data_IF_608702207126
#
_entry.id   IF_608702207126
#
_cell.length_a   1.000
_cell.length_b   1.000
_cell.length_c   1.000
_cell.angle_alpha   90.00
_cell.angle_beta   90.00
_cell.angle_gamma   90.00
#
_symmetry.space_group_name_H-M   'P 1'
#
loop_
_entity.id
_entity.type
_entity.pdbx_description
1 polymer ?
#
# COMPACT_ATOMS: atom_id res chain seq x y z
N UNK A 1 26.77 -5.55 -21.67
CA UNK A 1 26.93 -4.01 -20.97
C UNK A 1 27.03 -2.88 -21.82
N UNK A 2 27.38 -2.71 -23.15
CA UNK A 2 27.15 -2.06 -24.15
C UNK A 2 26.12 -1.84 -25.16
N UNK A 3 24.89 -3.09 -24.99
CA UNK A 3 24.09 -2.85 -25.90
C UNK A 3 22.46 -2.13 -25.18
N UNK A 4 22.67 -2.17 -24.07
CA UNK A 4 21.65 -1.94 -23.18
C UNK A 4 21.81 -0.13 -23.65
N UNK A 5 22.69 0.40 -23.54
CA UNK A 5 23.01 2.10 -23.60
C UNK A 5 22.56 2.43 -24.93
N UNK A 6 23.22 1.64 -25.65
CA UNK A 6 22.50 2.28 -27.50
C UNK A 6 21.06 1.97 -27.86
N UNK A 7 20.37 0.56 -26.74
CA UNK A 7 19.01 0.88 -27.27
C UNK A 7 18.32 2.02 -26.50
N UNK A 8 19.09 2.89 -25.31
CA UNK A 8 18.19 4.19 -24.87
C UNK A 8 18.76 5.50 -25.71
N UNK A 9 19.65 5.22 -26.54
CA UNK A 9 19.83 6.80 -27.19
C UNK A 9 19.21 6.39 -28.20
N UNK A 10 18.41 5.26 -28.88
CA UNK A 10 17.72 5.60 -30.38
C UNK A 10 15.97 6.14 -29.38
N UNK A 11 15.98 6.13 -28.31
CA UNK A 11 14.70 7.22 -28.08
C UNK A 11 15.14 8.16 -27.56
N UNK A 12 16.01 9.02 -27.75
CA UNK A 12 16.37 10.66 -27.95
C UNK A 12 16.49 11.48 -29.07
N UNK A 13 16.16 10.73 -30.24
CA UNK A 13 16.35 11.42 -31.41
C UNK A 13 14.82 10.92 -32.43
N UNK A 14 13.54 10.28 -32.15
CA UNK A 14 12.88 10.26 -33.37
C UNK A 14 11.54 10.92 -32.86
N UNK A 15 10.59 12.00 -33.35
CA UNK A 15 9.57 12.32 -32.98
C UNK A 15 8.18 11.51 -33.10
N UNK A 16 8.13 11.01 -32.34
CA UNK A 16 6.48 10.17 -32.04
C UNK A 16 5.99 10.15 -30.62
N UNK A 17 4.87 10.04 -30.57
CA UNK A 17 3.86 9.53 -29.06
C UNK A 17 4.52 8.30 -29.06
N UNK A 18 5.41 7.91 -28.36
CA UNK A 18 5.89 7.14 -27.78
C UNK A 18 5.73 6.02 -26.33
N UNK A 19 4.62 4.95 -26.75
CA UNK A 19 3.92 4.34 -25.70
C UNK A 19 5.10 3.18 -25.86
N UNK A 20 5.91 3.31 -24.86
CA UNK A 20 6.78 1.87 -24.53
C UNK A 20 6.58 1.13 -23.35
N UNK A 21 6.13 -0.23 -24.22
CA UNK A 21 5.92 -1.36 -22.90
C UNK A 21 7.07 -2.30 -22.87
N UNK A 22 7.54 -2.46 -21.38
CA UNK A 22 8.69 -3.76 -21.44
C UNK A 22 7.49 -4.70 -20.61
N UNK A 23 7.32 -5.84 -21.47
CA UNK A 23 6.61 -7.24 -20.91
C UNK A 23 7.32 -7.60 -19.39
N UNK A 24 8.97 -7.23 -19.59
CA UNK A 24 9.85 -7.55 -18.49
C UNK A 24 9.61 -7.36 -17.50
N UNK A 25 9.21 -6.12 -17.28
CA UNK A 25 8.99 -5.48 -16.06
C UNK A 25 7.46 -5.11 -16.20
N UNK A 26 6.91 -5.36 -16.79
CA UNK A 26 5.10 -5.06 -16.53
C UNK A 26 4.50 -3.41 -16.25
N UNK A 27 5.96 -2.86 -17.25
CA UNK A 27 6.07 -1.30 -17.14
C UNK A 27 5.30 -0.42 -18.67
N UNK A 28 3.78 0.41 -18.67
CA UNK A 28 3.99 1.16 -19.54
C UNK A 28 3.73 2.72 -19.09
N UNK A 29 5.16 3.47 -19.93
CA UNK A 29 5.64 4.26 -20.38
C UNK A 29 4.52 5.36 -21.39
N UNK A 30 3.84 6.27 -20.96
CA UNK A 30 3.07 6.86 -21.65
C UNK A 30 3.67 8.58 -21.48
N UNK A 31 4.18 9.14 -23.03
CA UNK A 31 4.91 10.38 -23.54
C UNK A 31 3.86 11.20 -24.48
N UNK A 32 3.91 11.83 -24.00
CA UNK A 32 3.52 13.08 -25.41
C UNK A 32 3.70 14.02 -25.71
N UNK A 33 4.40 14.14 -26.84
CA UNK A 33 4.88 15.40 -27.60
C UNK A 33 4.45 16.12 -28.67
N UNK A 34 4.62 17.19 -28.63
CA UNK A 34 4.08 18.55 -29.63
C UNK A 34 4.09 18.12 -30.88
N UNK A 35 5.02 17.51 -31.66
CA UNK A 35 5.93 17.68 -32.23
C UNK A 35 4.84 17.09 -33.76
N UNK A 36 3.62 16.43 -33.36
CA UNK A 36 2.85 15.20 -34.03
C UNK A 36 1.25 15.64 -34.31
N UNK A 37 1.02 16.71 -34.74
CA UNK A 37 -0.58 16.96 -35.15
C UNK A 37 -0.82 16.84 -36.21
N UNK A 38 0.27 17.16 -37.33
CA UNK A 38 0.11 16.89 -38.60
C UNK A 38 1.03 15.92 -38.96
N UNK A 39 0.81 14.71 -39.65
CA UNK A 39 1.68 13.74 -40.86
C UNK A 39 1.24 12.50 -40.89
N UNK A 40 0.84 12.13 -42.20
CA UNK A 40 -0.23 10.68 -42.70
C UNK A 40 0.82 9.62 -42.24
N UNK A 41 0.12 8.77 -42.23
CA UNK A 41 0.12 7.25 -42.84
C UNK A 41 1.02 6.40 -42.91
N UNK A 42 2.02 6.24 -43.00
CA UNK A 42 3.15 4.94 -43.02
C UNK A 42 3.32 4.26 -41.23
N UNK A 43 3.58 5.37 -40.11
CA UNK A 43 3.97 5.21 -38.38
C UNK A 43 2.27 4.78 -37.80
N UNK A 44 1.60 5.23 -38.44
CA UNK A 44 -0.01 4.58 -37.98
C UNK A 44 0.23 3.10 -37.95
N UNK A 45 0.62 2.65 -39.03
CA UNK A 45 1.03 0.89 -38.92
C UNK A 45 1.71 0.37 -38.53
N UNK A 46 2.97 0.85 -37.63
CA UNK A 46 3.72 0.00 -36.42
C UNK A 46 2.98 0.27 -35.01
N UNK A 47 1.82 1.15 -34.60
CA UNK A 47 1.11 1.39 -33.63
C UNK A 47 -0.40 0.06 -33.89
N UNK A 48 -0.41 0.05 -35.24
CA UNK A 48 -1.37 -0.76 -35.35
C UNK A 48 -1.01 -2.39 -34.71
N UNK A 49 0.43 -2.57 -34.52
CA UNK A 49 0.32 -4.29 -34.32
C UNK A 49 0.04 -4.28 -32.65
N UNK A 50 -0.26 -3.31 -31.83
CA UNK A 50 -0.69 -3.12 -30.76
C UNK A 50 -2.88 -2.61 -31.09
N UNK A 51 -3.56 -3.46 -31.54
CA UNK A 51 -4.58 -3.56 -32.40
C UNK A 51 -5.27 -2.19 -31.98
N UNK A 52 -5.60 -1.74 -32.45
CA UNK A 52 -6.70 -0.20 -31.71
C UNK A 52 -6.34 1.09 -31.24
N UNK A 53 -7.35 2.21 -30.77
CA UNK A 53 -7.16 3.18 -30.59
C UNK A 53 -6.82 2.59 -29.30
N UNK A 54 -5.55 3.18 -28.49
CA UNK A 54 -5.40 3.35 -27.05
C UNK A 54 -6.47 3.72 -26.17
N UNK A 55 -7.15 2.91 -25.74
CA UNK A 55 -8.41 2.59 -24.91
C UNK A 55 -7.98 2.80 -23.68
N UNK A 56 -8.79 3.66 -23.21
CA UNK A 56 -8.00 4.54 -21.41
C UNK A 56 -8.49 3.03 -20.86
N UNK A 57 -10.05 2.12 -21.35
CA UNK A 57 -10.64 1.25 -20.94
C UNK A 57 -9.60 -0.24 -20.49
N UNK A 58 -7.97 -0.01 -21.47
CA UNK A 58 -7.33 -1.19 -21.77
C UNK A 58 -6.31 -0.86 -20.69
N UNK A 59 -5.76 0.46 -20.85
CA UNK A 59 -5.06 1.00 -19.61
C UNK A 59 -5.21 1.02 -18.19
N UNK A 60 -6.82 1.30 -18.24
CA UNK A 60 -7.05 0.82 -16.52
C UNK A 60 -7.34 -0.60 -16.03
N UNK A 61 -7.40 -1.55 -17.05
CA UNK A 61 -7.00 -2.84 -16.75
C UNK A 61 -6.13 -3.14 -16.53
N UNK A 62 -4.65 -3.21 -17.38
CA UNK A 62 -3.45 -2.80 -17.41
C UNK A 62 -3.19 -2.79 -15.96
N UNK A 63 -3.77 -1.38 -15.13
CA UNK A 63 -3.10 -1.25 -13.62
C UNK A 63 -3.84 -2.17 -13.03
N UNK A 64 -5.04 -2.34 -13.38
CA UNK A 64 -5.93 -3.47 -12.41
C UNK A 64 -5.49 -5.06 -12.27
N UNK A 65 -4.52 -5.39 -13.28
CA UNK A 65 -3.86 -6.52 -13.84
C UNK A 65 -2.76 -6.60 -12.39
N UNK A 66 -2.23 -5.21 -12.17
CA UNK A 66 -0.73 -4.82 -11.61
C UNK A 66 0.26 -4.23 -12.45
N UNK A 67 0.19 -3.81 -13.12
CA UNK A 67 0.74 -3.30 -14.22
C UNK A 67 1.09 -1.84 -14.17
N UNK A 68 2.67 -1.56 -13.96
CA UNK A 68 2.91 -0.24 -13.71
C UNK A 68 2.87 1.12 -14.37
N UNK A 69 2.82 2.04 -14.20
CA UNK A 69 2.32 3.14 -15.33
C UNK A 69 3.30 4.80 -15.44
N UNK A 70 3.69 5.01 -15.96
CA UNK A 70 4.40 6.58 -15.88
C UNK A 70 3.86 7.19 -17.11
N UNK A 71 2.76 8.31 -16.52
CA UNK A 71 2.92 9.17 -17.21
C UNK A 71 3.37 10.40 -17.23
N UNK A 72 3.53 10.98 -18.24
CA UNK A 72 4.71 12.20 -18.43
C UNK A 72 3.81 13.11 -19.22
N UNK A 73 3.20 14.56 -18.50
CA UNK A 73 2.35 15.14 -19.23
C UNK A 73 3.28 16.34 -19.75
N UNK A 74 3.02 17.12 -20.54
CA UNK A 74 3.14 18.38 -20.95
C UNK A 74 2.16 19.70 -21.39
N UNK A 75 2.23 21.01 -21.41
CA UNK A 75 0.85 21.71 -21.26
C UNK A 75 0.48 21.43 -22.11
N UNK A 76 -0.05 20.74 -23.17
CA UNK A 76 -0.65 20.08 -24.16
C UNK A 76 -1.10 19.07 -23.98
N UNK A 77 -2.03 18.69 -23.27
CA UNK A 77 -2.22 17.08 -23.11
C UNK A 77 -3.56 16.74 -23.80
N UNK A 78 -3.51 15.76 -24.64
CA UNK A 78 -4.78 14.96 -25.22
C UNK A 78 -5.69 14.96 -23.82
N UNK A 79 -7.13 14.40 -24.55
CA UNK A 79 -8.35 14.25 -24.14
C UNK A 79 -8.16 12.76 -23.31
N UNK A 80 -7.55 11.99 -24.21
CA UNK A 80 -7.38 10.40 -23.25
C UNK A 80 -6.36 10.39 -22.28
N UNK A 81 -5.70 11.20 -22.23
CA UNK A 81 -4.62 11.40 -20.76
C UNK A 81 -4.98 11.95 -19.72
N UNK A 82 -5.83 12.60 -19.85
CA UNK A 82 -7.25 13.63 -19.00
C UNK A 82 -8.18 12.79 -18.46
N UNK A 83 -8.18 12.04 -19.60
CA UNK A 83 -9.73 10.91 -18.99
C UNK A 83 -9.12 9.74 -18.29
N UNK A 84 -8.03 9.27 -18.72
CA UNK A 84 -6.77 8.54 -17.94
C UNK A 84 -6.41 9.04 -16.13
N UNK A 85 -6.10 10.43 -16.58
CA UNK A 85 -5.79 10.95 -14.88
C UNK A 85 -7.18 10.90 -14.00
N UNK A 86 -8.19 11.22 -14.72
CA UNK A 86 -9.38 11.57 -13.93
C UNK A 86 -9.66 9.98 -13.78
N UNK A 87 -9.92 8.83 -14.13
CA UNK A 87 -9.97 7.59 -13.25
C UNK A 87 -9.23 7.56 -12.41
N UNK A 88 -7.70 7.75 -12.37
CA UNK A 88 -6.76 7.20 -11.33
C UNK A 88 -7.33 8.64 -10.24
N UNK A 89 -8.24 9.47 -10.54
CA UNK A 89 -8.39 10.42 -9.24
C UNK A 89 -7.06 11.79 -9.56
N UNK A 90 -6.57 12.18 -10.71
CA UNK A 90 -5.49 12.84 -10.81
C UNK A 90 -6.67 13.84 -12.08
N UNK A 91 -6.03 14.80 -12.00
CA UNK A 91 -6.94 15.73 -12.77
C UNK A 91 -5.88 16.83 -13.33
N UNK A 92 -6.47 16.06 -14.37
CA UNK A 92 -4.93 17.74 -15.38
C UNK A 92 -5.59 19.16 -15.67
N UNK A 93 -4.83 19.98 -15.80
CA UNK A 93 -5.29 21.39 -16.01
C UNK A 93 -5.87 21.18 -17.88
N UNK A 94 -6.16 22.80 -17.89
CA UNK A 94 -7.22 22.62 -19.43
C UNK A 94 -5.67 22.85 -20.36
N UNK A 95 -5.95 22.93 -21.84
CA UNK A 95 -4.46 22.86 -22.69
C UNK A 95 -3.97 24.50 -22.46
N UNK A 96 -2.71 24.41 -22.49
CA UNK A 96 -2.08 25.96 -22.80
C UNK A 96 -2.62 26.70 -21.15
N UNK A 97 -2.36 25.84 -20.33
CA UNK A 97 -2.08 26.33 -19.21
C UNK A 97 -0.42 26.01 -18.26
N UNK A 98 0.02 27.24 -17.75
CA UNK A 98 1.24 26.56 -17.34
C UNK A 98 1.22 26.77 -15.39
N UNK A 99 2.21 26.12 -14.54
CA UNK A 99 2.43 26.84 -13.22
C UNK A 99 3.49 27.80 -13.71
N UNK A 100 2.62 29.16 -12.28
CA UNK A 100 3.42 30.29 -12.59
C UNK A 100 3.63 30.68 -11.35
N UNK A 101 5.07 30.89 -11.05
CA UNK A 101 5.51 31.79 -9.68
C UNK A 101 6.13 32.82 -10.06
N UNK A 102 6.06 33.73 -9.28
CA UNK A 102 6.43 35.15 -9.56
C UNK A 102 7.58 35.24 -8.56
N UNK A 103 8.16 34.46 -7.51
CA UNK A 103 8.66 34.77 -6.11
C UNK A 103 9.99 33.76 -6.34
N UNK A 104 9.66 32.32 -6.83
CA UNK A 104 10.38 31.62 -7.36
C UNK A 104 10.68 30.74 -8.57
N UNK A 105 11.28 32.12 -9.26
CA UNK A 105 11.92 31.98 -10.56
C UNK A 105 13.19 31.80 -11.02
N UNK A 106 14.13 30.85 -11.75
CA UNK A 106 15.58 31.14 -12.43
C UNK A 106 15.50 32.48 -12.97
N UNK A 107 16.73 32.90 -12.92
CA UNK A 107 16.90 34.18 -13.57
C UNK A 107 17.32 33.97 -15.18
N UNK A 108 17.60 33.08 -15.26
CA UNK A 108 18.25 32.40 -16.60
C UNK A 108 17.10 32.37 -17.36
N UNK A 109 15.64 32.05 -16.83
CA UNK A 109 14.46 32.23 -17.31
C UNK A 109 13.60 33.44 -17.58
N UNK A 110 13.99 34.67 -17.71
CA UNK A 110 13.67 35.95 -17.37
C UNK A 110 13.75 36.80 -19.07
N UNK A 111 13.71 35.81 -19.76
CA UNK A 111 13.56 35.97 -21.09
C UNK A 111 12.24 35.01 -21.88
N UNK A 112 11.32 34.36 -21.46
CA UNK A 112 10.81 33.83 -22.43
C UNK A 112 9.51 33.05 -20.70
N UNK A 113 8.21 33.54 -20.73
CA UNK A 113 7.35 33.21 -20.17
C UNK A 113 6.83 31.60 -20.51
N UNK A 114 7.56 31.09 -21.10
CA UNK A 114 7.67 29.52 -21.69
C UNK A 114 8.17 28.48 -21.76
N UNK A 115 9.54 28.78 -20.46
CA UNK A 115 10.41 27.51 -20.20
C UNK A 115 9.65 26.91 -18.89
N UNK A 116 8.80 27.44 -18.13
CA UNK A 116 8.51 26.52 -16.82
C UNK A 116 6.71 25.64 -17.47
N UNK A 117 7.19 24.37 -18.40
CA UNK A 117 6.20 23.46 -18.69
C UNK A 117 6.01 22.74 -17.68
N UNK A 118 5.48 23.15 -16.77
CA UNK A 118 5.16 22.29 -15.49
C UNK A 118 3.41 22.16 -15.61
N UNK A 119 2.91 21.44 -16.31
CA UNK A 119 1.36 21.30 -15.78
C UNK A 119 1.41 20.94 -14.28
N UNK A 120 -0.09 21.41 -14.09
CA UNK A 120 -0.29 20.46 -12.60
C UNK A 120 -1.31 19.22 -12.95
N UNK A 121 -0.89 18.44 -11.65
CA UNK A 121 -1.58 17.47 -11.34
C UNK A 121 -2.70 18.25 -10.16
N UNK A 122 -4.14 18.44 -10.19
CA UNK A 122 -4.84 18.23 -9.25
C UNK A 122 -5.23 17.41 -8.65
N UNK A 123 -4.91 16.58 -7.62
CA UNK A 123 -4.97 15.10 -7.09
C UNK A 123 -6.73 15.45 -6.05
N UNK A 124 -7.38 14.52 -6.46
CA UNK A 124 -8.39 14.68 -5.37
C UNK A 124 -8.14 14.32 -3.93
N UNK A 125 -8.08 15.44 -3.26
CA UNK A 125 -7.96 15.23 -1.55
C UNK A 125 -8.27 13.90 -0.47
N UNK A 126 -9.69 13.66 -1.26
CA UNK A 126 -10.48 12.71 -0.86
C UNK A 126 -10.28 11.28 -1.42
N UNK A 127 -9.19 10.93 -2.40
CA UNK A 127 -8.26 9.76 -2.22
C UNK A 127 -7.43 9.67 -1.73
N UNK A 128 -7.42 8.41 -0.72
CA UNK A 128 -6.61 8.00 0.26
C UNK A 128 -5.14 7.35 -0.34
N UNK A 129 -5.41 6.93 -1.52
CA UNK A 129 -4.67 6.05 -2.05
C UNK A 129 -3.28 6.91 -2.76
N UNK A 130 -4.02 8.33 -3.24
CA UNK A 130 -3.17 9.43 -3.80
C UNK A 130 -1.71 9.63 -2.81
N UNK A 131 -0.57 9.54 -3.53
CA UNK A 131 0.66 10.03 -2.58
C UNK A 131 0.86 11.19 -3.45
N UNK A 132 0.87 12.46 -2.59
CA UNK A 132 1.61 13.80 -3.08
C UNK A 132 2.89 13.99 -2.90
N UNK A 133 3.84 13.40 -3.97
CA UNK A 133 5.28 13.36 -4.10
C UNK A 133 6.23 15.18 -3.90
N UNK A 134 5.67 15.79 -5.26
CA UNK A 134 6.00 17.48 -4.88
C UNK A 134 4.62 17.97 -5.36
N UNK A 135 4.60 18.99 -4.63
CA UNK A 135 4.05 20.55 -4.69
C UNK A 135 4.53 21.75 -5.08
N UNK A 136 3.59 22.48 -5.56
CA UNK A 136 4.06 23.91 -5.74
C UNK A 136 3.92 25.02 -4.65
N UNK A 137 4.89 25.80 -4.85
CA UNK A 137 5.16 26.81 -3.71
C UNK A 137 3.88 27.45 -3.13
N UNK A 138 3.70 28.14 -2.26
CA UNK A 138 3.03 28.83 -1.73
C UNK A 138 2.04 29.98 -2.32
N UNK A 139 2.78 30.16 -3.30
CA UNK A 139 2.86 31.28 -4.31
C UNK A 139 2.66 31.46 -5.57
N UNK A 140 2.41 29.99 -6.09
CA UNK A 140 2.71 29.08 -7.24
C UNK A 140 0.92 29.05 -7.55
N UNK A 141 0.93 29.03 -8.72
CA UNK A 141 -0.67 29.08 -9.47
C UNK A 141 -0.76 28.89 -10.72
N UNK A 142 -2.15 28.11 -11.28
CA UNK A 142 -2.01 27.76 -12.21
C UNK A 142 -3.01 28.38 -13.20
N UNK A 143 -2.31 29.18 -14.92
CA UNK A 143 -3.24 29.65 -15.49
C UNK A 143 -2.55 29.93 -16.66
N UNK A 144 -3.40 30.13 -17.67
CA UNK A 144 -2.94 30.26 -19.06
C UNK A 144 -2.36 32.14 -19.09
N UNK A 145 -0.92 31.28 -19.40
CA UNK A 145 -0.48 32.78 -19.63
C UNK A 145 -0.93 34.28 -20.56
N UNK A 146 -1.44 33.79 -21.69
CA UNK A 146 -1.92 34.57 -22.80
C UNK A 146 -2.97 34.70 -21.91
N UNK A 147 -3.91 34.50 -21.34
CA UNK A 147 -5.21 35.52 -20.71
C UNK A 147 -5.42 35.57 -19.64
N UNK A 148 -5.69 37.21 -19.48
CA UNK A 148 -6.21 37.82 -18.33
C UNK A 148 -7.03 37.15 -17.19
N UNK A 149 -6.43 36.82 -15.82
CA UNK A 149 -7.01 35.96 -14.83
C UNK A 149 -8.81 36.58 -14.92
N UNK A 150 -9.28 36.32 -14.95
CA UNK A 150 -11.03 36.67 -14.86
C UNK A 150 -11.58 35.49 -13.82
N UNK A 151 -11.69 33.87 -14.11
CA UNK A 151 -12.14 33.48 -13.12
C UNK A 151 -10.75 32.74 -12.19
N UNK A 152 -11.81 32.09 -11.04
CA UNK A 152 -10.73 31.73 -9.95
C UNK A 152 -9.84 30.53 -10.53
N UNK A 153 -8.39 30.38 -10.41
CA UNK A 153 -8.19 29.52 -11.13
C UNK A 153 -7.85 28.13 -10.62
N UNK A 154 -7.75 27.04 -11.22
CA UNK A 154 -8.12 25.61 -10.76
C UNK A 154 -7.24 25.07 -9.63
N UNK A 155 -5.70 25.92 -9.42
CA UNK A 155 -5.26 25.09 -8.39
C UNK A 155 -4.59 26.31 -8.19
N UNK A 156 -4.25 26.61 -6.54
CA UNK A 156 -3.37 27.84 -5.91
C UNK A 156 -2.65 27.26 -4.68
N UNK A 157 -1.47 28.00 -5.12
CA UNK A 157 -0.48 27.85 -3.60
C UNK A 157 -0.38 26.15 -3.28
N UNK A 158 -0.12 25.31 -2.65
CA UNK A 158 0.20 24.07 -1.86
C UNK A 158 -0.87 23.32 -2.45
N UNK A 159 -1.87 23.15 -2.96
CA UNK A 159 -2.77 23.19 -3.22
C UNK A 159 -1.98 21.83 -4.96
N UNK A 160 -1.51 22.57 -5.77
CA UNK A 160 -0.81 22.62 -6.86
C UNK A 160 0.14 21.28 -6.81
N UNK A 161 -0.30 20.03 -7.34
CA UNK A 161 0.68 19.41 -7.64
C UNK A 161 1.43 19.40 -8.85
N UNK A 162 3.12 19.00 -8.73
CA UNK A 162 3.48 18.87 -9.73
C UNK A 162 3.98 18.02 -10.05
N UNK A 163 3.86 16.68 -9.36
CA UNK A 163 4.57 15.07 -8.93
C UNK A 163 3.30 14.14 -8.51
N UNK A 164 2.58 13.25 -8.60
CA UNK A 164 1.23 12.66 -7.79
C UNK A 164 2.16 11.12 -8.15
N UNK A 165 1.72 10.38 -7.21
CA UNK A 165 1.70 9.04 -7.29
C UNK A 165 0.66 8.66 -7.14
N UNK A 166 0.34 6.90 -7.21
CA UNK A 166 -0.74 6.60 -6.78
C UNK A 166 -0.17 5.19 -7.04
N UNK A 167 -0.66 4.72 -5.82
CA UNK A 167 -0.25 3.14 -5.30
C UNK A 167 -2.13 2.55 -5.22
N UNK A 168 -2.36 1.83 -5.94
CA UNK A 168 -3.66 1.33 -6.06
C UNK A 168 -3.69 -0.32 -5.40
N UNK A 169 -4.71 -0.97 -4.92
CA UNK A 169 -5.14 -1.54 -3.73
C UNK A 169 -4.28 -3.04 -4.26
N UNK A 170 -4.59 -3.45 -5.45
CA UNK A 170 -3.31 -4.45 -6.01
C UNK A 170 -1.51 -4.06 -6.07
N UNK A 171 -1.30 -3.19 -5.39
CA UNK A 171 -0.29 -2.57 -5.73
C UNK A 171 0.46 -1.79 -6.76
N UNK A 172 -0.23 -2.32 -7.78
CA UNK A 172 0.41 -1.11 -8.81
C UNK A 172 0.47 0.24 -8.52
N UNK A 173 1.70 0.62 -9.18
CA UNK A 173 1.94 1.89 -8.95
C UNK A 173 1.99 2.83 -10.35
N UNK A 174 1.37 3.64 -10.22
CA UNK A 174 1.07 5.12 -10.89
C UNK A 174 2.02 6.06 -10.44
N UNK A 175 2.69 6.49 -11.52
CA UNK A 175 3.54 8.23 -11.28
C UNK A 175 2.88 9.01 -12.52
N UNK A 176 2.43 10.40 -11.88
CA UNK A 176 2.07 11.21 -12.89
C UNK A 176 2.82 12.53 -12.74
N UNK A 177 3.44 12.69 -14.02
CA UNK A 177 4.79 13.47 -13.73
C UNK A 177 4.13 15.13 -14.58
N UNK A 178 4.04 16.47 -14.05
CA UNK A 178 2.97 17.32 -14.97
C UNK A 178 4.46 18.04 -15.58
N UNK A 179 5.21 17.59 -16.33
CA UNK A 179 6.75 18.20 -17.00
C UNK A 179 7.46 17.14 -17.25
N UNK A 180 7.26 17.38 -19.36
CA UNK A 180 8.22 16.28 -19.94
C UNK A 180 9.76 17.27 -20.17
N UNK A 181 10.11 17.92 -19.31
CA UNK A 181 11.26 19.25 -19.59
C UNK A 181 12.12 18.53 -17.86
N UNK A 182 11.13 18.20 -16.75
CA UNK A 182 11.26 17.61 -15.69
C UNK A 182 12.51 16.28 -16.39
N UNK A 183 12.39 15.70 -17.09
CA UNK A 183 13.06 14.20 -17.53
C UNK A 183 14.28 14.50 -18.47
N UNK A 184 13.98 16.00 -18.87
CA UNK A 184 15.65 16.79 -19.77
C UNK A 184 16.63 16.51 -19.11
N UNK A 185 17.65 16.07 -20.24
CA UNK A 185 19.27 16.34 -20.21
C UNK A 185 19.58 17.64 -19.66
N UNK A 186 19.29 18.65 -20.29
CA UNK A 186 19.07 20.00 -19.31
C UNK A 186 18.61 20.22 -18.03
N UNK A 187 17.72 19.55 -17.59
CA UNK A 187 17.46 19.92 -16.51
C UNK A 187 18.26 19.07 -15.24
N UNK A 188 18.93 17.88 -15.55
CA UNK A 188 19.61 17.24 -15.08
C UNK A 188 21.01 17.77 -14.97
N UNK A 189 21.31 18.62 -15.72
CA UNK A 189 22.54 18.96 -15.93
C UNK A 189 22.70 20.41 -15.35
N UNK A 190 21.82 21.51 -15.34
CA UNK A 190 21.94 22.77 -14.91
C UNK A 190 21.82 22.81 -13.76
N UNK A 191 22.35 24.26 -13.04
CA UNK A 191 22.72 24.78 -11.94
C UNK A 191 21.73 25.69 -11.32
N UNK A 192 21.02 25.69 -10.34
CA UNK A 192 20.06 26.14 -9.68
C UNK A 192 20.89 27.38 -8.44
N UNK A 193 20.38 28.53 -8.51
CA UNK A 193 20.25 29.45 -7.32
C UNK A 193 19.29 29.28 -5.98
N UNK A 194 20.12 28.89 -4.93
CA UNK A 194 19.73 28.57 -3.93
C UNK A 194 19.38 30.17 -3.26
N UNK A 195 18.53 30.27 -2.63
CA UNK A 195 18.00 31.31 -1.28
C UNK A 195 19.22 32.11 -0.84
N UNK A 196 20.59 31.40 -0.49
CA UNK A 196 21.14 31.30 -0.37
C UNK A 196 22.75 31.68 -1.05
N UNK A 197 22.33 32.50 -2.07
CA UNK A 197 22.88 32.64 -3.64
C UNK A 197 24.37 31.94 -3.91
N UNK A 198 23.94 30.61 -3.13
CA UNK A 198 24.90 29.51 -3.69
C UNK A 198 24.32 28.52 -4.96
N UNK A 199 25.46 28.41 -5.95
CA UNK A 199 24.66 27.43 -7.27
C UNK A 199 25.20 26.30 -6.47
N UNK A 200 24.03 25.63 -7.31
CA UNK A 200 24.52 24.24 -6.63
C UNK A 200 23.31 23.39 -7.63
N UNK A 201 24.04 21.99 -8.01
CA UNK A 201 23.65 21.26 -9.13
C UNK A 201 22.43 20.83 -8.58
N UNK A 202 21.59 20.89 -10.24
CA UNK A 202 19.95 20.07 -9.46
C UNK A 202 20.14 18.80 -9.24
N UNK A 203 19.36 18.66 -8.12
CA UNK A 203 19.50 17.30 -7.47
C UNK A 203 18.20 16.70 -8.43
N UNK A 204 17.34 16.91 -10.00
CA UNK A 204 16.37 16.37 -10.70
C UNK A 204 16.94 15.19 -10.78
N UNK A 205 17.94 14.35 -11.17
CA UNK A 205 18.61 13.37 -12.01
C UNK A 205 18.48 12.42 -11.06
N UNK A 206 18.67 12.54 -9.42
CA UNK A 206 18.16 11.65 -8.43
C UNK A 206 17.21 11.28 -8.03
N UNK A 207 15.97 12.67 -7.98
CA UNK A 207 14.92 12.17 -7.67
C UNK A 207 14.22 11.59 -8.60
N UNK A 208 14.47 11.61 -10.12
CA UNK A 208 13.64 11.12 -11.05
C UNK A 208 14.35 9.88 -11.28
N UNK A 209 15.24 9.10 -10.65
CA UNK A 209 16.36 7.95 -10.63
C UNK A 209 15.25 6.95 -9.19
N UNK A 210 15.27 7.77 -8.16
CA UNK A 210 14.59 7.19 -7.18
C UNK A 210 12.84 7.14 -7.45
N UNK A 211 12.45 7.91 -8.12
CA UNK A 211 11.03 7.59 -8.14
C UNK A 211 10.47 6.75 -9.29
N UNK A 212 11.39 6.60 -10.62
CA UNK A 212 11.13 5.56 -11.30
C UNK A 212 11.80 3.88 -10.65
N UNK A 213 12.53 4.00 -9.88
CA UNK A 213 13.21 2.79 -8.85
C UNK A 213 12.08 2.41 -8.15
N UNK A 214 10.95 3.21 -7.48
CA UNK A 214 9.74 2.90 -6.94
C UNK A 214 8.63 2.83 -7.78
N UNK A 215 8.57 2.92 -8.85
CA UNK A 215 7.48 2.57 -9.78
C UNK A 215 7.53 1.50 -10.06
N UNK A 216 8.98 1.10 -10.48
CA UNK A 216 9.18 -0.10 -11.52
C UNK A 216 9.13 -1.32 -10.10
N UNK A 217 8.57 -0.99 -8.78
CA UNK A 217 9.26 -2.25 -7.89
C UNK A 217 10.78 -2.78 -7.79
N UNK A 218 11.34 -1.76 -7.66
CA UNK A 218 13.01 -2.36 -7.28
C UNK A 218 12.67 -1.79 -5.83
N UNK A 219 12.36 -0.48 -5.19
CA UNK A 219 12.11 -0.27 -4.17
C UNK A 219 10.97 -0.54 -3.27
N UNK A 220 10.76 -0.32 -2.08
CA UNK A 220 9.94 -0.02 -1.22
C UNK A 220 8.73 -1.32 -1.65
N UNK A 221 9.34 -2.50 -2.25
CA UNK A 221 8.86 -3.93 -2.11
C UNK A 221 8.79 -4.24 -0.99
N UNK A 222 7.68 -4.99 -0.19
CA UNK A 222 7.86 -5.80 0.77
C UNK A 222 6.81 -7.05 0.64
N UNK A 223 7.24 -8.09 0.83
CA UNK A 223 6.71 -9.58 0.90
C UNK A 223 6.45 -10.46 2.52
N UNK A 224 5.44 -11.15 2.22
CA UNK A 224 5.42 -12.08 3.64
C UNK A 224 5.57 -13.30 3.31
N UNK A 225 6.97 -14.19 3.82
CA UNK A 225 7.46 -15.55 3.08
C UNK A 225 6.36 -16.63 3.64
N UNK A 226 6.05 -16.18 5.35
CA UNK A 226 5.12 -17.51 5.56
C UNK A 226 4.29 -16.86 7.07
N UNK A 227 3.43 -17.47 7.57
CA UNK A 227 3.29 -17.33 8.90
C UNK A 227 2.33 -18.50 9.72
N UNK A 228 2.98 -18.09 10.90
CA UNK A 228 2.95 -19.43 11.83
C UNK A 228 1.95 -19.42 12.97
N UNK A 229 1.22 -20.11 13.09
CA UNK A 229 0.66 -19.56 14.53
C UNK A 229 0.59 -21.36 15.22
N UNK A 230 0.76 -21.12 16.40
CA UNK A 230 0.57 -22.45 17.18
C UNK A 230 0.56 -22.34 18.83
N UNK A 231 -0.06 -23.25 20.06
CA UNK A 231 0.32 -22.94 21.28
C UNK A 231 1.39 -23.07 21.53
N UNK A 232 1.80 -22.38 23.38
CA UNK A 232 2.84 -22.31 23.78
C UNK A 232 3.58 -23.20 24.10
N UNK A 233 4.20 -24.26 22.98
CA UNK A 233 4.88 -25.86 23.39
C UNK A 233 4.67 -26.27 22.36
N UNK A 234 3.91 -25.86 21.33
CA UNK A 234 3.69 -26.57 20.49
C UNK A 234 4.39 -25.86 18.84
N UNK A 235 4.77 -26.81 18.06
CA UNK A 235 4.95 -26.91 17.37
C UNK A 235 4.53 -26.36 15.75
N UNK A 236 3.43 -27.13 16.05
CA UNK A 236 2.53 -27.22 14.93
C UNK A 236 0.95 -26.66 15.71
N UNK A 237 0.10 -26.29 14.01
CA UNK A 237 -1.07 -25.32 14.35
C UNK A 237 -1.98 -26.35 14.71
N UNK A 238 -3.09 -26.42 16.36
CA UNK A 238 -4.32 -27.27 16.50
C UNK A 238 -5.42 -26.85 15.40
N UNK A 239 -6.11 -27.86 15.32
CA UNK A 239 -7.61 -27.73 14.74
C UNK A 239 -8.30 -26.71 15.23
N UNK A 240 -8.64 -26.78 16.28
CA UNK A 240 -8.93 -25.87 16.90
C UNK A 240 -8.66 -25.25 18.00
N UNK A 241 -8.46 -23.71 18.59
CA UNK A 241 -8.11 -22.92 19.78
C UNK A 241 -9.25 -23.29 20.49
N UNK A 242 -8.87 -23.30 22.06
CA UNK A 242 -10.43 -23.01 23.40
C UNK A 242 -9.62 -21.66 23.51
N UNK A 243 -11.21 -21.21 24.22
CA UNK A 243 -10.52 -20.01 24.82
C UNK A 243 -9.77 -19.69 26.11
N UNK A 244 -9.04 -18.64 26.01
CA UNK A 244 -8.15 -18.25 27.35
C UNK A 244 -6.65 -19.49 26.99
N UNK A 245 -6.55 -20.10 25.65
CA UNK A 245 -5.22 -20.65 25.04
C UNK A 245 -3.96 -19.13 24.96
N UNK A 246 -2.97 -19.56 24.92
CA UNK A 246 -1.73 -18.85 24.61
C UNK A 246 -1.37 -19.23 23.34
N UNK A 247 -1.13 -18.05 22.47
CA UNK A 247 -0.40 -18.66 21.44
C UNK A 247 0.56 -17.96 20.74
N UNK A 248 1.13 -18.20 19.71
CA UNK A 248 2.43 -17.35 19.28
C UNK A 248 2.31 -17.54 17.82
N UNK A 249 2.46 -16.31 17.37
CA UNK A 249 2.11 -15.85 16.18
C UNK A 249 3.49 -15.58 15.68
N UNK A 250 3.79 -15.64 14.19
CA UNK A 250 4.86 -15.72 13.60
C UNK A 250 4.68 -15.12 12.38
N UNK A 251 5.35 -14.17 11.68
CA UNK A 251 5.27 -14.01 10.45
C UNK A 251 6.51 -13.19 10.20
N UNK A 252 7.06 -14.20 8.72
CA UNK A 252 8.92 -13.44 8.06
C UNK A 252 8.28 -12.72 6.90
N UNK A 253 8.63 -11.18 7.47
CA UNK A 253 8.65 -10.23 6.33
C UNK A 253 10.12 -9.60 5.23
N UNK A 254 10.12 -9.99 4.39
CA UNK A 254 10.98 -9.75 3.55
C UNK A 254 11.04 -8.47 2.89
N UNK A 255 11.97 -7.39 2.53
CA UNK A 255 12.03 -6.55 1.68
C UNK A 255 13.54 -6.16 1.10
N UNK A 256 12.89 -5.92 -0.44
CA UNK A 256 13.64 -6.13 -1.42
C UNK A 256 14.78 -4.85 -1.35
N UNK A 257 16.57 -5.22 -1.48
CA UNK A 257 17.56 -4.21 -1.48
C UNK A 257 17.82 -3.62 -2.81
N UNK A 258 18.75 -2.58 -3.25
CA UNK A 258 18.71 -2.05 -3.73
C UNK A 258 19.18 -2.70 -4.92
N UNK A 259 20.39 -4.17 -4.91
CA UNK A 259 20.76 -5.18 -6.02
C UNK A 259 19.37 -6.06 -5.86
N UNK A 260 18.50 -6.06 -5.46
CA UNK A 260 17.11 -6.83 -6.10
C UNK A 260 16.92 -8.25 -5.66
N UNK A 261 17.78 -8.30 -4.33
CA UNK A 261 18.05 -9.37 -3.26
C UNK A 261 16.90 -9.02 -2.02
N UNK A 262 16.31 -9.76 -1.83
CA UNK A 262 14.98 -10.20 -0.61
C UNK A 262 15.93 -10.39 0.47
N UNK A 263 15.98 -9.14 1.72
CA UNK A 263 16.69 -9.27 2.49
C UNK A 263 15.41 -9.05 3.63
N UNK A 264 15.92 -9.96 5.22
CA UNK A 264 14.88 -9.58 6.05
C UNK A 264 14.64 -8.21 6.66
N UNK A 265 13.31 -7.91 6.58
CA UNK A 265 12.50 -6.39 6.88
C UNK A 265 12.74 -6.06 7.79
N UNK A 266 13.61 -4.99 8.69
CA UNK A 266 13.56 -4.47 10.31
C UNK A 266 13.18 -2.96 10.10
N UNK A 267 11.55 -3.44 10.57
CA UNK A 267 10.69 -2.25 11.57
C UNK A 267 10.44 -2.38 12.70
N UNK A 268 9.91 -1.43 13.46
CA UNK A 268 9.78 -1.39 14.87
C UNK A 268 8.52 -1.74 15.11
N UNK A 269 7.80 -0.70 13.89
CA UNK A 269 6.05 -0.22 14.10
C UNK A 269 5.32 -0.90 13.59
N UNK A 270 5.69 -2.14 12.67
CA UNK A 270 4.29 -3.69 13.09
C UNK A 270 3.55 -4.00 14.03
N UNK A 271 2.39 -4.16 13.43
CA UNK A 271 1.23 -4.32 14.26
C UNK A 271 0.79 -5.95 13.73
N UNK A 272 0.25 -6.46 14.81
CA UNK A 272 -0.95 -7.41 14.75
C UNK A 272 -2.07 -7.13 15.47
N UNK A 273 -3.21 -7.69 14.55
CA UNK A 273 -4.79 -7.41 15.50
C UNK A 273 -5.64 -8.48 14.84
N UNK A 274 -6.28 -8.52 16.15
CA UNK A 274 -6.80 -9.85 16.28
C UNK A 274 -8.97 -9.46 16.24
N UNK A 275 -9.52 -9.54 15.16
CA UNK A 275 -10.16 -9.10 14.95
C UNK A 275 -11.72 -9.98 14.63
N UNK A 276 -12.47 -10.10 15.57
CA UNK A 276 -13.83 -10.94 14.99
C UNK A 276 -14.74 -10.17 14.44
N UNK A 277 -15.39 -8.65 14.64
CA UNK A 277 -16.14 -7.89 13.68
C UNK A 277 -15.30 -6.61 14.02
N UNK A 278 -15.22 -5.87 15.55
CA UNK A 278 -14.11 -5.34 15.32
C UNK A 278 -12.98 -5.93 16.69
N UNK A 279 -11.53 -5.08 16.11
CA UNK A 279 -10.50 -5.54 16.29
C UNK A 279 -10.47 -5.08 18.52
N UNK A 280 -10.53 -6.56 18.29
CA UNK A 280 -9.87 -6.79 20.04
C UNK A 280 -9.09 -6.82 20.35
N UNK A 281 -7.75 -7.22 19.97
CA UNK A 281 -6.66 -6.95 20.90
C UNK A 281 -5.54 -6.28 19.33
N UNK A 282 -4.74 -5.11 19.44
CA UNK A 282 -4.36 -4.20 18.98
C UNK A 282 -2.99 -4.60 19.31
N UNK A 283 -2.10 -5.08 18.85
CA UNK A 283 -0.38 -5.35 19.52
C UNK A 283 0.82 -5.07 18.91
N UNK A 284 1.37 -4.47 19.29
CA UNK A 284 2.76 -4.33 18.38
C UNK A 284 3.69 -5.49 18.24
N UNK A 285 4.48 -5.97 16.89
CA UNK A 285 4.87 -7.40 17.26
C UNK A 285 6.67 -6.80 17.53
N UNK A 286 7.07 -7.90 18.16
CA UNK A 286 8.90 -8.14 18.14
C UNK A 286 9.74 -8.59 17.59
N UNK A 287 10.47 -8.22 16.98
CA UNK A 287 11.66 -8.81 15.84
C UNK A 287 11.57 -10.33 15.99
N UNK A 288 11.58 -11.24 17.25
CA UNK A 288 11.78 -12.72 17.11
C UNK A 288 10.92 -13.73 16.87
N UNK A 289 9.77 -13.02 17.51
CA UNK A 289 8.40 -13.92 17.94
C UNK A 289 7.40 -13.25 18.38
N UNK A 290 6.41 -13.25 18.80
CA UNK A 290 5.26 -12.66 19.79
C UNK A 290 4.38 -13.50 20.33
N UNK A 291 4.29 -13.49 21.92
CA UNK A 291 3.65 -14.19 22.52
C UNK A 291 2.43 -13.24 22.59
N UNK A 292 1.13 -14.08 22.14
CA UNK A 292 -0.41 -13.28 22.80
C UNK A 292 -1.46 -14.20 22.61
N UNK A 293 -1.96 -14.27 23.98
CA UNK A 293 -3.38 -14.92 24.29
C UNK A 293 -4.42 -14.74 23.70
N UNK A 294 -5.03 -15.62 22.81
CA UNK A 294 -6.18 -15.60 21.69
C UNK A 294 -7.40 -15.12 22.50
N UNK A 295 -7.97 -13.96 21.28
CA UNK A 295 -9.60 -14.15 21.43
C UNK A 295 -9.77 -14.31 19.64
N UNK A 296 -10.27 -14.95 18.85
CA UNK A 296 -10.66 -15.34 17.49
C UNK A 296 -10.14 -14.14 16.25
N UNK A 297 -9.52 -14.81 15.48
CA UNK A 297 -9.02 -14.65 13.95
C UNK A 297 -8.17 -13.27 13.88
N UNK A 298 -6.66 -13.66 13.39
CA UNK A 298 -5.65 -12.71 13.08
C UNK A 298 -5.66 -12.17 11.92
N UNK A 299 -5.48 -10.67 11.65
CA UNK A 299 -5.39 -10.51 10.61
C UNK A 299 -3.90 -9.17 10.78
N UNK A 300 -3.28 -9.07 9.94
CA UNK A 300 -1.98 -8.62 9.64
C UNK A 300 -2.14 -7.74 8.50
N UNK A 301 -2.04 -6.11 8.90
CA UNK A 301 -2.33 -5.13 7.92
C UNK A 301 -0.86 -4.11 8.48
N UNK A 302 0.09 -4.09 7.39
CA UNK A 302 0.96 -3.16 7.11
C UNK A 302 0.75 -2.32 6.12
N UNK A 303 0.52 -0.92 6.20
CA UNK A 303 -0.07 0.16 5.81
C UNK A 303 1.29 1.19 5.74
N UNK A 304 2.03 1.74 4.60
CA UNK A 304 3.04 2.71 5.24
C UNK A 304 3.28 3.54 3.59
N UNK A 305 2.94 5.16 3.21
CA UNK A 305 3.07 5.57 2.39
C UNK A 305 4.66 5.34 2.07
N UNK A 306 4.61 4.45 0.84
CA UNK A 306 6.12 4.32 -0.51
C UNK A 306 6.48 2.47 -0.16
N UNK A 307 5.68 1.75 0.69
CA UNK A 307 5.86 0.81 0.75
C UNK A 307 4.75 -0.21 0.58
N UNK A 308 5.12 -1.31 -0.39
CA UNK A 308 4.30 -2.26 -0.43
C UNK A 308 3.12 -2.59 0.70
N UNK A 309 1.49 -2.32 0.73
CA UNK A 309 0.56 -2.66 1.56
C UNK A 309 0.61 -4.31 1.50
N UNK A 310 0.57 -4.69 3.15
CA UNK A 310 0.66 -6.25 3.22
C UNK A 310 -0.19 -6.51 4.03
N UNK A 311 -1.26 -7.17 3.34
CA UNK A 311 -2.34 -8.20 4.51
C UNK A 311 -2.35 -9.53 4.12
N UNK A 312 -2.45 -10.15 5.19
CA UNK A 312 -2.64 -11.37 5.77
C UNK A 312 -3.40 -11.57 6.63
N UNK A 313 -4.45 -12.42 5.82
CA UNK A 313 -5.81 -12.59 6.82
C UNK A 313 -5.65 -14.14 7.57
N UNK A 314 -5.36 -14.78 8.32
CA UNK A 314 -5.56 -16.16 8.76
C UNK A 314 -7.16 -16.34 9.98
N UNK A 315 -7.67 -16.96 9.21
CA UNK A 315 -9.04 -17.40 10.50
C UNK A 315 -8.63 -18.86 11.21
N UNK A 316 -8.84 -18.40 12.06
CA UNK A 316 -8.86 -19.45 13.63
C UNK A 316 -9.61 -19.34 14.36
N UNK A 317 -10.36 -20.75 14.18
CA UNK A 317 -11.27 -21.14 14.96
C UNK A 317 -11.06 -21.19 16.22
N UNK A 318 -11.92 -20.45 17.37
CA UNK A 318 -12.01 -20.43 18.90
C UNK A 318 -13.29 -21.12 19.46
N UNK A 319 -12.80 -21.95 20.08
CA UNK A 319 -14.06 -23.12 20.68
C UNK A 319 -14.21 -22.90 22.23
N UNK A 320 -15.50 -22.92 22.85
CA UNK A 320 -15.48 -22.60 24.41
C UNK A 320 -14.60 -24.06 24.81
N UNK A 321 -14.85 -24.18 26.23
CA UNK A 321 -14.42 -25.30 26.93
C UNK A 321 -15.44 -26.56 26.73
N UNK A 322 -15.12 -27.92 26.90
CA UNK A 322 -15.82 -28.84 26.68
C UNK A 322 -16.40 -29.35 27.99
N UNK A 323 -17.19 -29.95 28.20
CA UNK A 323 -17.30 -30.98 29.81
C UNK A 323 -16.36 -31.25 30.49
N UNK A 324 -15.29 -32.02 29.48
CA UNK A 324 -14.14 -32.43 30.60
C UNK A 324 -12.88 -31.47 30.78
N UNK A 325 -13.29 -30.03 30.15
CA UNK A 325 -11.81 -29.31 30.90
C UNK A 325 -12.33 -28.31 31.81
N UNK A 326 -13.79 -28.29 32.21
CA UNK A 326 -14.34 -27.19 33.38
C UNK A 326 -13.15 -28.09 34.53
N UNK A 327 -12.82 -27.02 35.55
CA UNK A 327 -12.03 -26.83 36.56
C UNK A 327 -13.07 -28.21 37.77
N UNK A 328 -12.10 -29.42 38.14
CA UNK A 328 -12.99 -30.31 39.00
C UNK A 328 -12.36 -30.13 40.38
N UNK A 329 -13.11 -30.58 41.60
CA UNK A 329 -12.83 -30.45 42.69
C UNK A 329 -12.63 -29.23 43.78
N UNK A 330 -13.77 -27.98 43.03
CA UNK A 330 -13.72 -27.00 43.60
C UNK A 330 -13.73 -27.15 45.05
N UNK A 331 -12.73 -26.14 45.77
CA UNK A 331 -12.41 -25.71 47.56
C UNK A 331 -13.88 -25.78 47.91
N UNK A 332 -14.46 -24.40 47.13
CA UNK A 332 -16.06 -24.17 47.86
C UNK A 332 -16.91 -25.02 48.14
N UNK A 333 -16.53 -26.24 46.84
CA UNK A 333 -17.53 -27.41 46.81
C UNK A 333 -17.30 -28.51 47.74
N UNK A 334 -16.51 -28.15 48.63
CA UNK A 334 -16.25 -29.32 49.60
C UNK A 334 -17.20 -29.82 50.43
N UNK A 335 -18.45 -28.69 50.94
CA UNK A 335 -19.57 -29.28 52.15
C UNK A 335 -20.53 -30.14 51.20
N UNK A 336 -20.48 -29.90 50.07
CA UNK A 336 -21.56 -30.60 49.23
C UNK A 336 -20.59 -31.94 48.69
N UNK A 337 -19.58 -32.40 48.54
CA UNK A 337 -18.71 -33.22 48.19
C UNK A 337 -18.78 -34.43 49.27
N UNK A 338 -18.33 -33.87 50.67
CA UNK A 338 -18.25 -34.34 51.64
C UNK A 338 -20.15 -34.78 52.31
N UNK A 339 -21.01 -34.05 51.97
CA UNK A 339 -22.54 -34.21 52.03
C UNK A 339 -22.89 -35.86 51.53
N UNK A 340 -22.45 -36.06 50.10
CA UNK A 340 -22.91 -37.02 48.99
C UNK A 340 -22.30 -38.17 49.71
N UNK A 341 -21.16 -37.80 50.01
CA UNK A 341 -20.31 -39.10 51.13
C UNK A 341 -20.84 -39.60 52.39
N UNK A 342 -21.26 -38.92 52.85
CA UNK A 342 -22.10 -39.01 54.40
C UNK A 342 -23.20 -39.74 54.02
N UNK A 343 -24.14 -39.09 53.10
CA UNK A 343 -25.61 -39.49 53.02
C UNK A 343 -25.18 -41.43 52.24
N UNK A 344 -24.25 -41.64 51.25
CA UNK A 344 -24.14 -42.74 51.01
C UNK A 344 -23.58 -44.16 52.59
N UNK A 345 -22.37 -43.34 53.03
CA UNK A 345 -22.24 -43.84 54.49
C UNK A 345 -23.08 -44.51 55.49
N UNK A 346 -23.99 -43.23 55.79
CA UNK A 346 -25.46 -43.10 56.32
C UNK A 346 -26.51 -44.33 55.80
N UNK A 347 -26.47 -44.51 54.50
CA UNK A 347 -27.51 -45.31 54.07
C UNK A 347 -26.97 -47.07 54.17
N UNK A 348 -25.59 -46.59 53.97
CA UNK A 348 -24.98 -48.13 54.12
C UNK A 348 -25.17 -48.74 55.82
N UNK A 349 -24.51 -47.76 56.41
CA UNK A 349 -24.64 -48.04 57.78
C UNK A 349 -26.28 -48.44 58.33
N UNK A 350 -27.15 -47.77 58.07
CA UNK A 350 -28.45 -47.66 58.10
C UNK A 350 -29.16 -49.06 57.72
N UNK A 351 -28.66 -49.53 56.33
CA UNK A 351 -29.04 -50.90 55.57
C UNK A 351 -28.12 -52.21 56.81
N UNK A 352 -27.36 -52.19 57.07
CA UNK A 352 -26.90 -52.95 57.78
C UNK A 352 -27.42 -53.20 59.13
N UNK A 353 -27.32 -51.81 60.27
CA UNK A 353 -28.48 -51.91 61.54
C UNK A 353 -29.71 -52.16 61.03
N UNK A 354 -30.28 -51.98 60.23
CA UNK A 354 -32.05 -52.35 59.86
C UNK A 354 -32.09 -53.71 59.48
N UNK A 355 -30.97 -54.22 59.06
CA UNK A 355 -31.07 -55.99 58.81
C UNK A 355 -30.64 -56.49 59.62
N UNK A 356 -29.50 -56.03 60.71
CA UNK A 356 -29.28 -56.94 61.72
C UNK A 356 -29.97 -56.65 63.41
N UNK A 357 -31.15 -55.20 62.99
CA UNK A 357 -31.72 -54.92 64.17
C UNK A 357 -32.01 -56.48 64.73
N UNK A 358 -32.67 -56.81 65.75
CA UNK A 358 -33.22 -57.88 66.38
C UNK A 358 -34.39 -57.39 67.15
N UNK A 359 -35.49 -57.02 66.46
CA UNK A 359 -36.93 -56.68 67.55
C UNK A 359 -36.97 -57.48 68.52
N UNK A 360 -36.95 -56.52 69.75
CA UNK A 360 -37.42 -56.75 71.17
C UNK A 360 -38.89 -56.53 71.08
N UNK A 361 -39.21 -57.73 70.44
CA UNK A 361 -40.90 -58.25 70.99
C UNK A 361 -41.00 -58.34 72.42
N UNK A 362 -40.94 -57.85 73.59
CA UNK A 362 -40.99 -58.20 74.70
C UNK A 362 -42.91 -58.80 74.29
N UNK A 363 -43.29 -60.19 74.65
CA UNK A 363 -44.53 -60.75 74.71
C UNK A 363 -45.51 -59.47 75.24
N UNK A 364 -46.44 -58.94 74.64
CA UNK A 364 -47.05 -58.61 75.60
C UNK A 364 -48.61 -59.38 75.01
N UNK A 365 -49.47 -59.53 76.44
CA UNK A 365 -50.39 -61.15 76.35
C UNK A 365 -51.34 -60.81 75.38
#
# INVERSE_FOLDING_TARGET
MQIMWLHLLVLLFSPFVVSYEDKSKNLLVLLENFHIKETHSTFLNMLTKFGGALNVKEITNFVDDGGNLVVVAGPNVGESIRELGSECGVEFDEENTLVIDHFNFDKKDDGLVGSHNILIISADQTNPLLIDVLHGSKTSYSYNPDKTIVDYPNTVGTNTQLITALQARNNARALFIGSLDFLSNSFFESTVETESHKSVVCGNQMLTDNLLRWVLGERGQLRHVYVKHHRVGETLPPSQYTILDDVIYIIKIETKDDNGNWVPFNADDVQLEFVRIDPFIRKKMEHKSMVVSLFCLDIFDYYRVGYTHLLSVTQVPVRPFTHTQYERFLVAAYPYYGSAISMMIGLILFSFVFLYLKDDKEKGE
#
